data_IF_433929218781
#
_entry.id   IF_433929218781
#
_cell.length_a   1.000
_cell.length_b   1.000
_cell.length_c   1.000
_cell.angle_alpha   90.00
_cell.angle_beta   90.00
_cell.angle_gamma   90.00
#
_symmetry.space_group_name_H-M   'P 1'
#
loop_
_entity.id
_entity.type
_entity.pdbx_description
1 polymer ?
#
# COMPACT_ATOMS: atom_id res chain seq x y z
N UNK A 1 21.15 12.23 -11.40
CA UNK A 1 20.71 11.75 -11.55
C UNK A 1 19.39 12.46 -12.77
N UNK A 2 19.15 12.62 -13.88
CA UNK A 2 18.37 13.72 -14.01
C UNK A 2 16.74 13.03 -13.91
N UNK A 3 16.00 14.25 -13.85
CA UNK A 3 14.53 13.41 -14.14
C UNK A 3 13.57 12.87 -14.36
N UNK A 4 14.52 12.48 -15.75
CA UNK A 4 13.77 11.62 -16.85
C UNK A 4 14.14 10.44 -16.46
N UNK A 5 15.59 10.39 -16.32
CA UNK A 5 16.20 8.67 -16.16
C UNK A 5 15.54 8.28 -14.48
N UNK A 6 15.49 8.74 -13.90
CA UNK A 6 14.06 8.07 -12.71
C UNK A 6 12.42 7.98 -13.04
N UNK A 7 12.51 8.87 -13.62
CA UNK A 7 10.84 8.64 -14.00
C UNK A 7 10.76 6.99 -15.54
N UNK A 8 11.82 7.65 -16.18
CA UNK A 8 12.01 6.28 -17.19
C UNK A 8 12.20 4.65 -16.30
N UNK A 9 13.04 4.35 -15.07
CA UNK A 9 13.15 3.84 -14.54
C UNK A 9 11.82 3.10 -13.19
N UNK A 10 11.25 4.40 -12.95
CA UNK A 10 9.84 4.13 -12.64
C UNK A 10 8.82 3.34 -13.51
N UNK A 11 9.21 3.65 -14.38
CA UNK A 11 8.23 3.13 -15.24
C UNK A 11 8.72 2.03 -15.65
N UNK A 12 9.61 1.29 -16.10
CA UNK A 12 9.99 0.20 -16.17
C UNK A 12 9.80 -0.56 -15.03
N UNK A 13 10.11 -0.18 -13.31
CA UNK A 13 10.03 -1.16 -12.32
C UNK A 13 8.41 -1.36 -12.23
N UNK A 14 7.74 -0.50 -12.50
CA UNK A 14 6.00 -0.95 -12.46
C UNK A 14 5.60 -1.61 -13.59
N UNK A 15 6.25 -1.52 -14.74
CA UNK A 15 5.78 -2.70 -15.88
C UNK A 15 6.22 -3.65 -15.69
N UNK A 16 7.78 -3.75 -14.90
CA UNK A 16 7.62 -5.43 -14.03
C UNK A 16 6.65 -5.58 -13.39
N UNK A 17 6.42 -5.05 -12.26
CA UNK A 17 4.91 -5.58 -11.32
C UNK A 17 3.80 -5.66 -11.81
N UNK A 18 3.32 -5.16 -12.95
CA UNK A 18 2.25 -5.36 -13.92
C UNK A 18 2.28 -6.75 -14.61
N UNK A 19 3.69 -7.37 -14.83
CA UNK A 19 3.69 -8.27 -14.95
C UNK A 19 3.84 -9.90 -14.51
N UNK A 20 4.41 -9.42 -13.06
CA UNK A 20 4.30 -10.56 -11.90
C UNK A 20 2.97 -10.09 -11.36
N UNK A 21 2.45 -9.08 -10.45
CA UNK A 21 1.70 -8.92 -9.99
C UNK A 21 2.25 -8.74 -8.54
N UNK A 22 1.28 -8.04 -7.44
CA UNK A 22 1.93 -7.80 -6.02
C UNK A 22 0.67 -7.85 -5.37
N UNK A 23 1.10 -9.12 -4.34
CA UNK A 23 0.38 -9.70 -3.25
C UNK A 23 1.19 -8.88 -1.79
N UNK A 24 1.91 -8.86 -1.65
CA UNK A 24 2.81 -8.73 -0.85
C UNK A 24 4.12 -7.79 -1.05
N UNK A 25 5.14 -7.76 0.41
CA UNK A 25 6.49 -6.81 0.29
C UNK A 25 7.19 -8.00 -0.44
N UNK A 26 6.97 -9.27 -0.61
CA UNK A 26 8.08 -10.05 -1.42
C UNK A 26 8.29 -10.05 -2.62
N UNK A 27 7.30 -9.43 -3.70
CA UNK A 27 6.72 -9.51 -4.67
C UNK A 27 7.76 -8.23 -5.11
N UNK A 28 7.76 -7.09 -4.28
CA UNK A 28 8.76 -6.13 -4.44
C UNK A 28 10.14 -6.20 -4.36
N UNK A 29 10.18 -6.76 -3.94
CA UNK A 29 11.84 -7.82 -3.33
C UNK A 29 12.58 -8.02 -4.77
N UNK A 30 11.66 -9.01 -5.25
CA UNK A 30 11.58 -10.00 -6.49
C UNK A 30 11.97 -9.20 -7.92
N UNK A 31 10.76 -8.34 -7.88
CA UNK A 31 10.37 -8.20 -9.24
C UNK A 31 11.13 -6.81 -9.65
N UNK A 32 11.03 -5.96 -8.83
CA UNK A 32 11.56 -4.34 -8.60
C UNK A 32 12.52 -4.32 -7.17
N UNK A 33 13.04 -4.52 -6.96
CA UNK A 33 14.02 -3.59 -5.52
C UNK A 33 14.31 -2.66 -5.78
N UNK A 34 14.88 -1.84 -6.95
CA UNK A 34 15.15 -0.54 -7.09
C UNK A 34 13.79 -0.01 -6.22
N UNK A 35 12.64 -0.02 -6.18
CA UNK A 35 11.67 0.80 -5.66
C UNK A 35 11.98 1.02 -4.25
N UNK A 36 12.56 0.28 -3.94
CA UNK A 36 12.90 0.01 -2.38
C UNK A 36 13.56 1.46 -1.64
N UNK A 37 14.16 1.82 -2.66
CA UNK A 37 15.00 3.10 -2.80
C UNK A 37 14.18 4.54 -2.56
N UNK A 38 12.67 4.16 -2.97
CA UNK A 38 11.61 5.08 -3.19
C UNK A 38 11.62 5.66 -1.68
N UNK A 39 11.55 4.73 -0.34
CA UNK A 39 10.91 4.36 0.57
C UNK A 39 12.53 5.36 2.13
N UNK A 40 12.61 6.36 1.98
CA UNK A 40 13.07 6.70 3.36
C UNK A 40 12.99 5.91 4.49
N UNK A 41 12.10 4.77 4.94
CA UNK A 41 11.73 4.22 6.01
C UNK A 41 13.23 3.85 6.91
N UNK A 42 13.23 4.16 8.07
CA UNK A 42 13.62 3.46 8.69
C UNK A 42 13.92 1.99 8.75
N UNK A 43 14.58 0.99 8.55
CA UNK A 43 14.03 -0.19 8.67
C UNK A 43 14.93 -1.31 7.57
N UNK A 44 15.07 -2.64 7.36
CA UNK A 44 15.37 -3.48 6.68
C UNK A 44 14.58 -3.49 5.58
N UNK A 45 14.82 -4.33 4.55
CA UNK A 45 14.51 -4.71 3.04
C UNK A 45 12.68 -4.93 3.18
N UNK A 46 12.29 -5.70 4.05
CA UNK A 46 10.81 -5.96 4.11
C UNK A 46 10.01 -5.22 4.81
N UNK A 47 10.62 -3.96 5.68
CA UNK A 47 9.91 -2.80 5.76
C UNK A 47 9.87 -1.44 4.86
N UNK A 48 10.65 -1.53 4.35
CA UNK A 48 10.85 -0.76 2.72
C UNK A 48 9.62 -1.29 1.39
N UNK A 49 9.91 -2.36 1.67
CA UNK A 49 8.88 -3.12 0.47
C UNK A 49 7.33 -2.98 1.02
N UNK A 50 7.18 -2.80 2.21
CA UNK A 50 5.91 -3.00 2.95
C UNK A 50 5.89 -1.76 2.52
N UNK A 51 6.13 -0.28 2.67
CA UNK A 51 6.22 0.74 2.50
C UNK A 51 5.76 0.89 1.14
N UNK A 52 6.33 0.60 0.15
CA UNK A 52 6.25 0.74 -1.66
C UNK A 52 5.23 0.05 -2.06
N UNK A 53 4.54 -1.08 -1.12
CA UNK A 53 3.43 -1.85 -1.45
C UNK A 53 1.98 -0.71 -0.85
N UNK A 54 2.12 0.27 0.23
CA UNK A 54 1.63 1.14 1.03
C UNK A 54 1.40 2.05 -0.40
N UNK A 55 2.40 2.87 -0.93
CA UNK A 55 2.41 3.97 -1.56
C UNK A 55 1.85 3.58 -3.03
N UNK A 56 1.92 2.18 -3.50
CA UNK A 56 1.41 1.73 -4.96
C UNK A 56 -0.19 1.94 -4.04
N UNK A 57 -0.68 1.62 -3.17
CA UNK A 57 -2.49 1.75 -2.76
C UNK A 57 -2.54 3.18 -3.26
N UNK A 58 -2.07 4.15 -2.12
CA UNK A 58 -2.06 5.56 -2.33
C UNK A 58 -1.88 6.35 -3.32
N UNK A 59 -1.13 6.29 -4.24
CA UNK A 59 -0.97 6.38 -5.72
C UNK A 59 -2.18 5.79 -6.66
N UNK A 60 -2.25 4.34 -6.26
CA UNK A 60 -3.66 3.45 -7.24
C UNK A 60 -4.82 4.61 -6.90
N UNK A 61 -5.23 4.79 -5.43
CA UNK A 61 -6.35 5.28 -5.28
C UNK A 61 -6.26 6.58 -5.38
N UNK A 62 -5.64 7.76 -5.69
CA UNK A 62 -5.83 9.00 -6.08
C UNK A 62 -5.81 9.31 -7.20
N UNK A 63 -5.50 8.60 -8.09
CA UNK A 63 -5.61 7.93 -9.61
C UNK A 63 -7.63 7.64 -9.90
N UNK A 64 -8.10 7.48 -8.95
CA UNK A 64 -9.48 7.31 -9.28
C UNK A 64 -10.13 6.24 -10.12
N UNK A 65 -11.48 6.68 -10.45
CA UNK A 65 -12.07 5.66 -11.54
C UNK A 65 -12.04 6.57 -12.59
N UNK A 66 -12.42 5.49 -13.76
CA UNK A 66 -11.46 4.26 -13.98
C UNK A 66 -9.59 3.61 -13.87
N UNK A 67 -9.28 4.40 -13.85
CA UNK A 67 -7.66 4.33 -13.93
C UNK A 67 -7.02 3.68 -12.80
N UNK A 68 -7.14 4.07 -11.43
CA UNK A 68 -6.80 3.49 -10.52
C UNK A 68 -7.82 2.18 -10.49
N UNK A 69 -8.93 1.74 -10.50
CA UNK A 69 -9.41 0.49 -10.51
C UNK A 69 -8.78 -0.47 -11.12
N UNK A 70 -8.81 -0.43 -12.69
CA UNK A 70 -7.78 -0.93 -13.32
C UNK A 70 -6.38 -1.33 -13.02
N UNK A 71 -5.71 -0.06 -12.64
CA UNK A 71 -4.47 -0.20 -11.93
C UNK A 71 -4.18 -1.31 -10.91
N UNK A 72 -5.26 -1.26 -9.88
CA UNK A 72 -5.25 -1.94 -8.75
C UNK A 72 -5.32 -3.64 -9.31
N UNK A 73 -6.12 -4.15 -10.33
CA UNK A 73 -6.38 -5.20 -10.63
C UNK A 73 -5.37 -5.55 -11.35
N UNK A 74 -4.53 -4.88 -12.43
CA UNK A 74 -3.57 -4.79 -13.07
C UNK A 74 -2.34 -5.52 -12.31
N UNK A 75 -2.16 -4.90 -10.80
CA UNK A 75 -0.68 -5.29 -10.25
C UNK A 75 -1.24 -6.06 -9.07
N UNK A 76 -2.44 -6.66 -9.09
CA UNK A 76 -3.33 -7.29 -8.13
C UNK A 76 -3.13 -6.77 -6.66
N UNK A 77 -3.11 -5.43 -6.82
CA UNK A 77 -3.39 -5.00 -5.18
C UNK A 77 -4.85 -5.61 -4.66
N UNK A 78 -5.73 -5.89 -4.82
CA UNK A 78 -7.20 -5.85 -4.54
C UNK A 78 -7.09 -7.66 -3.69
N UNK A 79 -7.76 -7.20 -2.36
CA UNK A 79 -7.83 -8.30 -1.95
C UNK A 79 -7.76 -9.83 -2.76
N UNK A 80 -7.30 -11.06 -2.53
CA UNK A 80 -7.74 -12.15 -3.50
C UNK A 80 -9.33 -12.39 -2.76
N UNK A 81 -10.26 -12.67 -3.83
CA UNK A 81 -11.68 -13.11 -3.80
C UNK A 81 -11.58 -14.43 -2.71
N UNK A 82 -12.58 -14.61 -1.60
CA UNK A 82 -12.55 -15.72 -0.35
C UNK A 82 -12.73 -17.06 -1.27
N UNK A 83 -12.10 -18.04 -0.93
CA UNK A 83 -11.57 -19.04 -1.85
C UNK A 83 -10.84 -19.74 -2.79
N UNK A 84 -10.24 -18.36 -3.68
CA UNK A 84 -8.89 -18.20 -4.55
C UNK A 84 -8.03 -17.96 -4.31
N UNK A 85 -6.92 -19.28 -3.59
CA UNK A 85 -5.84 -19.49 -3.42
C UNK A 85 -5.05 -18.66 -4.69
N UNK A 86 -5.24 -18.55 -5.55
CA UNK A 86 -4.25 -19.26 -6.84
C UNK A 86 -4.11 -17.54 -7.27
N UNK A 87 -2.60 -17.49 -7.94
CA UNK A 87 -2.39 -16.32 -8.07
C UNK A 87 -2.61 -15.85 -9.51
N UNK A 88 -3.69 -14.75 -9.74
CA UNK A 88 -3.97 -14.52 -11.24
C UNK A 88 -2.48 -14.28 -12.28
N UNK A 89 -2.66 -15.33 -13.08
CA UNK A 89 -1.83 -14.64 -14.18
C UNK A 89 -1.75 -13.33 -14.76
N UNK A 90 -0.62 -13.35 -15.33
CA UNK A 90 -0.58 -12.19 -15.94
C UNK A 90 -1.60 -11.86 -17.19
N UNK A 91 -2.35 -12.88 -17.71
CA UNK A 91 -3.32 -12.68 -18.85
C UNK A 91 -4.42 -12.15 -18.38
N UNK A 92 -4.81 -13.17 -16.93
CA UNK A 92 -5.98 -12.60 -16.26
C UNK A 92 -6.29 -11.35 -15.51
N UNK A 93 -5.10 -10.59 -14.88
CA UNK A 93 -5.08 -9.68 -14.44
C UNK A 93 -5.27 -8.52 -15.60
N UNK A 94 -4.89 -8.46 -16.76
CA UNK A 94 -5.47 -7.97 -17.78
C UNK A 94 -6.65 -7.89 -18.77
N UNK A 95 -7.00 -8.92 -18.04
CA UNK A 95 -8.81 -9.11 -18.53
C UNK A 95 -9.37 -8.85 -17.62
N UNK A 96 -8.96 -8.56 -16.07
CA UNK A 96 -10.06 -7.71 -15.15
C UNK A 96 -9.65 -6.43 -14.95
N UNK A 97 -8.85 -5.97 -15.12
CA UNK A 97 -8.42 -4.49 -15.61
C UNK A 97 -9.32 -4.16 -16.47
N UNK A 98 -8.97 -4.61 -17.98
CA UNK A 98 -9.94 -4.27 -19.46
C UNK A 98 -11.50 -4.28 -18.76
N UNK A 99 -11.66 -4.93 -18.12
CA UNK A 99 -13.21 -4.75 -17.59
C UNK A 99 -13.82 -3.00 -17.21
N UNK A 100 -13.17 -2.52 -16.59
CA UNK A 100 -13.07 -1.26 -16.16
C UNK A 100 -13.45 -0.29 -17.62
N UNK A 101 -13.06 -0.70 -18.61
CA UNK A 101 -12.77 0.20 -19.75
C UNK A 101 -13.46 -0.44 -21.03
N UNK A 102 -14.28 -1.72 -20.54
CA UNK A 102 -15.68 -2.31 -21.60
C UNK A 102 -14.43 -2.81 -22.63
N UNK A 103 -13.64 -3.59 -22.54
CA UNK A 103 -12.63 -4.17 -23.78
C UNK A 103 -11.93 -5.16 -23.61
N UNK A 104 -11.90 -5.67 -24.64
CA UNK A 104 -11.07 -7.19 -24.72
C UNK A 104 -9.05 -6.73 -23.56
N UNK A 105 -9.22 -8.15 -23.14
CA UNK A 105 -7.60 -8.02 -22.28
C UNK A 105 -6.57 -7.24 -23.41
N UNK A 106 -6.80 -8.11 -24.48
CA UNK A 106 -5.35 -7.44 -25.69
C UNK A 106 -5.33 -6.38 -26.01
N UNK A 107 -6.67 -5.55 -26.56
CA UNK A 107 -6.72 -4.32 -26.49
C UNK A 107 -6.48 -3.34 -25.83
N UNK A 108 -6.72 -3.43 -24.24
CA UNK A 108 -6.33 -3.22 -22.73
C UNK A 108 -5.20 -3.40 -23.01
N UNK A 109 -4.23 -4.05 -23.12
CA UNK A 109 -2.90 -4.24 -23.21
C UNK A 109 -2.33 -3.26 -24.58
N UNK A 110 -2.53 -3.43 -25.57
CA UNK A 110 -2.39 -2.25 -26.78
C UNK A 110 -2.45 -0.93 -26.54
N UNK A 111 -4.06 -0.24 -26.42
CA UNK A 111 -4.07 1.07 -25.81
C UNK A 111 -4.00 1.27 -24.42
N UNK A 112 -4.42 0.70 -23.27
CA UNK A 112 -4.45 2.13 -21.81
C UNK A 112 -3.12 1.03 -20.99
N UNK A 113 -2.30 0.12 -21.28
CA UNK A 113 -1.92 -0.50 -19.91
C UNK A 113 -0.15 0.07 -19.62
N UNK A 114 0.09 0.56 -20.75
CA UNK A 114 1.43 2.29 -20.95
C UNK A 114 0.84 3.16 -20.39
N UNK A 115 -0.14 4.05 -20.68
CA UNK A 115 -0.49 4.99 -20.52
C UNK A 115 -1.13 4.59 -19.09
N UNK A 116 -1.12 3.59 -18.41
CA UNK A 116 -1.85 3.69 -16.83
C UNK A 116 -0.72 3.10 -16.28
N UNK A 117 0.24 3.11 -16.78
CA UNK A 117 1.69 2.58 -15.70
C UNK A 117 2.31 3.87 -16.01
N UNK A 118 2.66 4.90 -16.74
CA UNK A 118 2.84 6.45 -16.87
C UNK A 118 2.12 6.66 -15.78
N UNK A 119 0.65 7.18 -15.75
CA UNK A 119 0.28 7.60 -14.90
C UNK A 119 0.72 7.44 -13.55
N UNK A 120 0.61 6.12 -13.91
CA UNK A 120 1.28 5.66 -11.98
C UNK A 120 2.12 6.08 -11.46
N UNK A 121 3.37 6.43 -12.25
CA UNK A 121 4.86 6.60 -12.49
C UNK A 121 4.73 8.37 -11.93
N UNK A 122 4.11 8.98 -12.85
CA UNK A 122 3.61 10.41 -12.44
C UNK A 122 3.27 10.85 -11.04
N UNK A 123 2.29 9.78 -10.47
CA UNK A 123 1.62 9.90 -9.14
C UNK A 123 2.64 9.64 -8.11
N UNK A 124 3.45 8.41 -8.36
CA UNK A 124 4.58 8.34 -7.21
C UNK A 124 5.35 9.24 -7.63
N UNK A 125 6.16 10.15 -8.22
CA UNK A 125 6.89 10.98 -8.26
C UNK A 125 6.36 12.42 -7.44
N UNK A 126 4.95 12.13 -7.78
CA UNK A 126 4.46 13.48 -7.45
C UNK A 126 4.20 13.42 -5.68
N UNK A 127 3.76 12.28 -4.72
CA UNK A 127 4.38 12.03 -3.76
C UNK A 127 4.97 12.12 -3.23
N UNK A 128 6.44 11.52 -3.80
CA UNK A 128 7.34 11.40 -3.03
C UNK A 128 8.14 13.34 -3.32
N UNK A 129 8.07 13.92 -4.20
CA UNK A 129 8.35 15.54 -4.34
C UNK A 129 6.96 16.38 -3.49
N UNK A 130 6.25 16.16 -3.16
CA UNK A 130 5.17 17.12 -2.03
C UNK A 130 4.96 16.59 -0.60
N UNK A 131 5.79 15.01 -0.43
CA UNK A 131 5.81 14.52 0.80
C UNK A 131 4.64 13.83 1.80
N UNK A 132 3.62 13.66 0.61
CA UNK A 132 2.35 13.47 1.16
C UNK A 132 2.55 11.70 1.38
N UNK A 133 3.31 11.06 1.01
CA UNK A 133 3.31 9.69 1.95
C UNK A 133 5.35 9.32 2.39
N UNK A 134 5.49 10.39 2.07
CA UNK A 134 7.24 10.46 2.55
C UNK A 134 7.08 10.47 4.40
N UNK A 135 7.42 9.51 5.11
CA UNK A 135 7.90 9.29 6.69
C UNK A 135 8.72 10.75 6.92
N UNK A 136 8.59 11.72 5.71
CA UNK A 136 9.83 13.14 6.20
C UNK A 136 8.83 13.76 7.18
N UNK A 137 7.43 13.72 7.58
CA UNK A 137 6.68 14.37 8.06
C UNK A 137 6.80 13.98 10.14
N UNK A 138 7.35 13.20 10.28
CA UNK A 138 7.00 12.96 11.70
C UNK A 138 8.34 14.27 12.81
N UNK A 139 9.09 14.94 11.88
CA UNK A 139 10.14 15.55 12.62
C UNK A 139 9.97 17.16 12.14
N UNK A 140 9.15 17.59 11.58
CA UNK A 140 8.93 19.05 11.73
C UNK A 140 7.45 19.45 12.58
N UNK A 141 7.95 20.03 13.87
CA UNK A 141 6.65 20.07 14.78
C UNK A 141 5.45 21.15 14.00
N UNK A 142 4.48 20.71 13.42
CA UNK A 142 3.44 21.71 13.47
C UNK A 142 2.40 21.32 14.52
N UNK A 143 2.00 22.22 15.74
CA UNK A 143 1.39 22.13 16.37
C UNK A 143 0.06 22.47 15.75
N UNK A 144 -1.19 21.93 15.99
CA UNK A 144 -2.82 22.22 15.24
C UNK A 144 -2.70 21.39 14.34
N UNK A 145 -3.59 20.46 14.32
CA UNK A 145 -4.78 20.24 15.50
C UNK A 145 -5.38 18.83 15.55
N UNK A 146 -5.37 18.69 16.89
CA UNK A 146 -6.30 17.56 17.07
C UNK A 146 -7.52 17.27 17.02
N UNK A 147 -8.19 16.65 15.48
CA UNK A 147 -9.87 17.04 15.08
C UNK A 147 -10.21 16.33 16.65
N UNK A 148 -10.79 16.46 17.87
CA UNK A 148 -11.81 15.53 18.40
C UNK A 148 -12.79 14.72 17.92
N UNK A 149 -12.84 13.31 17.98
CA UNK A 149 -13.40 11.98 18.04
C UNK A 149 -14.55 12.35 17.86
N UNK A 150 -15.33 12.72 17.16
CA UNK A 150 -16.71 13.32 17.87
C UNK A 150 -17.75 11.65 17.72
N UNK A 151 -16.91 10.83 17.77
CA UNK A 151 -17.74 9.38 18.12
C UNK A 151 -18.23 9.46 20.02
N UNK A 152 -19.56 9.29 19.93
CA UNK A 152 -20.59 8.91 21.10
C UNK A 152 -19.37 7.63 21.96
N UNK A 153 -18.51 7.60 22.64
CA UNK A 153 -17.94 6.37 23.31
C UNK A 153 -19.44 5.82 23.95
N UNK A 154 -19.03 4.60 24.86
CA UNK A 154 -20.32 4.07 25.32
C UNK A 154 -20.73 4.70 26.43
N UNK A 155 -21.67 5.12 26.95
CA UNK A 155 -22.24 5.97 28.04
C UNK A 155 -22.37 5.00 29.18
N UNK A 156 -21.27 3.95 29.47
CA UNK A 156 -21.91 3.70 30.47
C UNK A 156 -20.48 3.69 31.27
N UNK A 157 -20.94 4.33 32.85
CA UNK A 157 -19.66 4.79 33.52
C UNK A 157 -18.74 3.95 33.99
N UNK A 158 -17.74 4.30 33.93
CA UNK A 158 -16.66 2.76 34.48
C UNK A 158 -17.47 2.27 35.75
N UNK A 159 -17.06 0.81 35.45
CA UNK A 159 -17.47 -0.18 36.81
C UNK A 159 -16.93 0.50 37.91
N UNK A 160 -17.51 0.52 39.24
CA UNK A 160 -16.93 0.50 40.74
C UNK A 160 -16.04 0.07 40.64
N UNK A 161 -15.36 0.73 41.28
CA UNK A 161 -13.81 0.27 42.03
C UNK A 161 -14.04 -1.33 43.16
N UNK A 162 -14.59 -0.68 43.48
CA UNK A 162 -15.88 -2.64 44.13
C UNK A 162 -15.61 -4.13 43.40
N UNK A 163 -16.02 -3.62 41.50
CA UNK A 163 -15.55 -4.72 41.18
C UNK A 163 -14.01 -5.32 41.00
N UNK A 164 -12.87 -4.79 40.98
CA UNK A 164 -11.57 -5.29 41.02
C UNK A 164 -10.81 -5.99 42.40
N UNK A 165 -11.31 -7.09 42.44
CA UNK A 165 -10.66 -8.10 43.42
C UNK A 165 -8.99 -7.77 43.10
N UNK A 166 -8.33 -7.67 43.82
CA UNK A 166 -6.97 -7.35 43.72
C UNK A 166 -6.69 -8.73 43.75
N UNK A 167 -5.92 -9.48 42.66
CA UNK A 167 -4.99 -10.59 42.71
C UNK A 167 -4.00 -10.95 43.99
N UNK A 168 -4.28 -11.56 44.45
CA UNK A 168 -3.40 -11.94 45.96
C UNK A 168 -2.48 -12.17 45.44
N UNK A 169 -1.54 -12.05 45.77
CA UNK A 169 0.11 -12.38 45.68
C UNK A 169 -0.16 -13.55 46.20
N UNK A 170 0.49 -14.75 45.08
CA UNK A 170 0.88 -15.47 45.24
C UNK A 170 1.85 -15.62 45.79
N UNK A 171 2.43 -15.72 47.60
CA UNK A 171 4.04 -15.54 48.07
C UNK A 171 4.22 -16.95 47.70
N UNK A 172 5.32 -16.59 47.11
CA UNK A 172 6.36 -17.72 46.94
C UNK A 172 6.68 -17.86 48.32
N UNK A 173 6.41 -19.35 49.00
CA UNK A 173 7.00 -19.77 50.33
C UNK A 173 7.71 -21.21 49.12
N UNK A 174 9.43 -20.39 49.44
CA UNK A 174 10.45 -21.15 49.63
C UNK A 174 10.89 -21.68 51.08
N UNK A 175 11.16 -22.74 50.92
CA UNK A 175 11.77 -23.79 52.24
C UNK A 175 11.33 -24.23 53.33
N UNK A 176 11.89 -25.59 54.15
CA UNK A 176 13.11 -25.92 53.97
C UNK A 176 12.87 -27.04 53.21
#
# INVERSE_FOLDING_TARGET
>A
MTGDDRQRRLIEDLGRLADHGVRGPEDIINAAPRLLALVAAQGGEWARARGVVRLLHAATQALGHPRGSALRALLALDPAPRGMGVRLTKTERRHAASVYYRIEGDTFRKTHEKNLITALAIEIDHRLTTGHDTTRGDHAGDGHGRMPSTRPGPKNPPPPASTFRPLAKREAKGGP
#
